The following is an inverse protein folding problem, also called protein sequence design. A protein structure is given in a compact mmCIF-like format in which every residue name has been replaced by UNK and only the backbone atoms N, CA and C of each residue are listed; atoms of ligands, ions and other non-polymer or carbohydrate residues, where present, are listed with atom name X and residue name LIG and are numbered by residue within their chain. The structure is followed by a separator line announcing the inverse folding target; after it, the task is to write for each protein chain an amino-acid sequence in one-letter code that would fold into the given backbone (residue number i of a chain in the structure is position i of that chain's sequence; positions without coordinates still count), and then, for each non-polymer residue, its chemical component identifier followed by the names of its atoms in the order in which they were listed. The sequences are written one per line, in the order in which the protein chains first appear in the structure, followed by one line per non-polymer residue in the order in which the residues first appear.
data_IF_684757586605
#
_entry.id   IF_684757586605
#
_cell.length_a   1.000
_cell.length_b   1.000
_cell.length_c   1.000
_cell.angle_alpha   90.00
_cell.angle_beta   90.00
_cell.angle_gamma   90.00
#
_symmetry.space_group_name_H-M   'P 1'
#
loop_
_entity.id
_entity.type
_entity.pdbx_description
1 polymer ?
#
# COMPACT_ATOMS: atom_id res chain seq x y z
N UNK A 1 14.50 11.19 13.63
CA UNK A 1 14.09 11.17 12.71
C UNK A 1 12.48 11.67 12.99
N UNK A 2 11.90 13.07 12.45
CA UNK A 2 10.02 13.49 12.97
C UNK A 2 9.15 12.29 13.00
N UNK A 3 8.24 12.66 13.27
CA UNK A 3 6.93 11.81 13.22
C UNK A 3 6.40 12.03 11.60
N UNK A 4 6.89 12.75 11.10
CA UNK A 4 6.77 13.43 9.46
C UNK A 4 7.24 12.58 8.50
N UNK A 5 8.93 12.19 9.03
CA UNK A 5 9.59 11.85 8.38
C UNK A 5 9.34 10.53 8.33
N UNK A 6 8.64 9.73 9.41
CA UNK A 6 8.91 8.48 9.62
C UNK A 6 7.48 7.93 8.70
N UNK A 7 6.72 8.83 9.08
CA UNK A 7 5.05 8.66 8.15
C UNK A 7 5.42 8.89 6.59
N UNK A 8 6.12 9.59 6.10
CA UNK A 8 6.70 9.58 4.72
C UNK A 8 7.50 8.32 4.64
N UNK A 9 8.41 7.17 5.10
CA UNK A 9 8.75 6.70 4.97
C UNK A 9 8.27 5.16 5.25
N UNK A 10 7.34 5.65 6.18
CA UNK A 10 5.90 4.59 6.00
C UNK A 10 5.20 4.26 5.06
N UNK A 11 4.97 5.35 4.31
CA UNK A 11 4.23 5.47 3.03
C UNK A 11 4.90 4.89 2.01
N UNK A 12 6.40 5.68 1.66
CA UNK A 12 7.47 5.00 0.50
C UNK A 12 7.26 3.42 0.84
N UNK A 13 7.22 2.60 1.96
CA UNK A 13 8.02 1.64 1.79
C UNK A 13 6.55 0.37 1.42
N UNK A 14 5.36 1.21 2.34
CA UNK A 14 3.88 0.17 1.79
C UNK A 14 3.44 0.34 0.63
N UNK A 15 3.73 1.63 -0.21
CA UNK A 15 3.85 1.59 -2.26
C UNK A 15 4.29 1.04 -2.53
N UNK A 16 5.68 0.84 -2.06
CA UNK A 16 6.74 -0.37 -3.22
C UNK A 16 6.35 -1.57 -2.72
N UNK A 17 6.25 -2.13 -1.70
CA UNK A 17 5.69 -3.45 -1.60
C UNK A 17 3.88 -4.13 -2.08
N UNK A 18 3.61 -2.96 -1.98
CA UNK A 18 2.13 -2.99 -2.47
C UNK A 18 1.81 -3.04 -4.66
N UNK A 19 2.72 -1.99 -4.90
CA UNK A 19 3.44 -2.73 -6.21
C UNK A 19 4.13 -3.77 -6.73
N UNK A 20 5.41 -3.99 -5.96
CA UNK A 20 5.93 -5.68 -6.16
C UNK A 20 4.45 -6.45 -5.83
N UNK A 21 3.59 -6.69 -4.91
CA UNK A 21 2.64 -7.54 -5.10
C UNK A 21 1.65 -7.16 -6.14
N UNK A 22 1.24 -6.19 -6.65
CA UNK A 22 0.19 -5.90 -7.87
C UNK A 22 0.98 -6.38 -9.21
N UNK A 23 2.74 -6.10 -9.32
CA UNK A 23 3.36 -6.34 -10.45
C UNK A 23 3.11 -8.09 -10.83
N UNK A 24 3.21 -8.67 -9.19
CA UNK A 24 3.11 -10.15 -9.18
C UNK A 24 1.98 -10.96 -9.22
N UNK A 25 0.99 -9.92 -9.11
CA UNK A 25 -0.51 -10.65 -8.78
C UNK A 25 -0.80 -10.43 -10.61
N UNK A 26 -0.56 -9.36 -11.49
CA UNK A 26 -0.94 -9.24 -12.67
C UNK A 26 0.17 -10.66 -13.52
N UNK A 27 0.90 -11.03 -13.04
CA UNK A 27 1.28 -12.24 -14.10
C UNK A 27 1.24 -13.69 -13.54
N UNK A 28 0.13 -13.28 -12.49
CA UNK A 28 -0.68 -14.98 -12.07
C UNK A 28 -1.63 -15.12 -13.25
N UNK A 29 -2.06 -17.20 -13.28
CA UNK A 29 -3.53 -16.89 -14.25
C UNK A 29 -4.65 -16.21 -13.38
N UNK A 30 -6.01 -16.74 -13.83
CA UNK A 30 -7.05 -15.90 -13.41
C UNK A 30 -7.54 -16.02 -12.34
N UNK A 31 -7.49 -17.62 -12.24
CA UNK A 31 -7.87 -18.11 -10.56
C UNK A 31 -7.10 -17.86 -9.51
N UNK A 32 -5.90 -17.57 -9.59
CA UNK A 32 -5.01 -16.80 -8.71
C UNK A 32 -5.36 -15.65 -8.36
N UNK A 33 -5.30 -14.97 -9.36
CA UNK A 33 -5.83 -13.86 -9.31
C UNK A 33 -7.48 -13.75 -8.33
N UNK A 34 -8.54 -14.30 -8.56
CA UNK A 34 -9.90 -14.60 -8.14
C UNK A 34 -9.04 -14.61 -6.33
N UNK A 35 -8.44 -15.70 -6.16
CA UNK A 35 -7.68 -15.95 -4.48
C UNK A 35 -7.33 -15.01 -3.99
N UNK A 36 -6.22 -13.96 -4.36
CA UNK A 36 -6.02 -13.23 -3.81
C UNK A 36 -6.35 -11.79 -3.70
N UNK A 37 -8.03 -11.84 -4.28
CA UNK A 37 -8.63 -11.02 -4.40
C UNK A 37 -9.04 -10.05 -3.02
N UNK A 38 -9.68 -10.89 -1.85
CA UNK A 38 -9.56 -10.29 -0.64
C UNK A 38 -7.98 -9.60 0.00
N UNK A 39 -7.01 -10.36 -0.42
CA UNK A 39 -5.92 -10.01 0.19
C UNK A 39 -5.80 -8.78 -0.63
N UNK A 40 -5.54 -8.52 -1.66
CA UNK A 40 -5.44 -7.11 -2.46
C UNK A 40 -6.12 -6.01 -1.89
N UNK A 41 -7.75 -6.09 -1.89
CA UNK A 41 -8.29 -5.01 -1.31
C UNK A 41 -8.28 -4.64 0.42
N UNK A 42 -7.64 -5.80 1.37
CA UNK A 42 -7.41 -5.22 2.26
C UNK A 42 -6.14 -4.64 2.49
N UNK A 43 -5.56 -4.75 2.16
CA UNK A 43 -3.63 -4.31 1.43
C UNK A 43 -4.19 -2.91 0.98
N UNK A 44 -5.07 -2.62 -0.34
CA UNK A 44 -5.23 -1.10 -0.58
C UNK A 44 -6.00 -0.28 0.67
N UNK A 45 -6.48 -0.84 1.42
CA UNK A 45 -7.94 -0.52 2.32
C UNK A 45 -6.29 0.32 3.45
N UNK A 46 -5.93 -0.83 3.96
CA UNK A 46 -4.74 -0.25 5.19
C UNK A 46 -3.53 0.72 4.27
N UNK A 47 -3.32 0.38 3.12
CA UNK A 47 -2.44 1.65 2.42
C UNK A 47 -2.82 3.00 2.01
N UNK A 48 -4.20 2.97 1.87
CA UNK A 48 -4.93 4.40 2.11
C UNK A 48 -5.03 4.74 3.35
N UNK A 49 -5.26 4.39 4.18
CA UNK A 49 -5.52 4.94 5.81
C UNK A 49 -4.46 5.38 5.93
N UNK A 50 -3.10 4.73 5.50
CA UNK A 50 -1.69 5.47 6.00
C UNK A 50 -1.34 6.88 4.91
N UNK A 51 -1.81 6.77 3.67
CA UNK A 51 -1.84 7.49 2.74
C UNK A 51 -1.91 9.07 2.91
N UNK A 52 -3.15 8.66 3.72
CA UNK A 52 -4.38 9.67 4.25
C UNK A 52 -4.09 10.51 5.70
N UNK A 53 -3.27 9.43 6.24
CA UNK A 53 -2.43 9.81 7.42
C UNK A 53 -1.16 10.81 7.50
N UNK A 54 -0.48 10.59 6.18
CA UNK A 54 0.73 11.16 5.54
C UNK A 54 0.12 12.61 5.05
N UNK A 55 -0.70 12.92 4.26
CA UNK A 55 -1.46 13.71 3.74
C UNK A 55 -1.54 14.91 4.74
N UNK A 56 -1.84 14.84 5.57
CA UNK A 56 -2.97 15.63 6.66
C UNK A 56 -2.18 15.72 7.72
N UNK A 57 -0.43 15.50 7.53
CA UNK A 57 0.82 15.69 8.37
C UNK A 57 1.07 17.37 7.36
N UNK A 58 1.21 16.90 6.38
CA UNK A 58 1.64 17.75 5.26
C UNK A 58 1.39 18.97 5.28
N UNK A 59 -0.33 19.41 5.25
CA UNK A 59 -1.24 19.77 5.86
C UNK A 59 -1.44 20.90 6.59
N UNK A 60 -0.32 20.40 7.84
CA UNK A 60 -0.47 21.15 9.43
C UNK A 60 0.85 22.13 9.23
#
# INVERSE_FOLDING_TARGET
MTNAELNTALYQKMFAEQETYREWLLSQPSEEILNHTYEYTVREDIWQTVADRAKSEVQK
#
